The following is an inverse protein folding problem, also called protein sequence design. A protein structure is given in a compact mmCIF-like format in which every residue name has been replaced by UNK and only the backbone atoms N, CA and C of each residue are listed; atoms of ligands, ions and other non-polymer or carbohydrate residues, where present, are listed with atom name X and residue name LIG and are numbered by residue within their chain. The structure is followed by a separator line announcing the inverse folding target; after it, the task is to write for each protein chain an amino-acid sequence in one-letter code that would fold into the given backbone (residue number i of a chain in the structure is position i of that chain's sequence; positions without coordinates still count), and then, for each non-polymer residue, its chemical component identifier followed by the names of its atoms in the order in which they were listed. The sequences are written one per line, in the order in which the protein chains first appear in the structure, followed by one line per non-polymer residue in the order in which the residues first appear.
data_IF_876078229663
#
_entry.id   IF_876078229663
#
_cell.length_a   1.000
_cell.length_b   1.000
_cell.length_c   1.000
_cell.angle_alpha   90.00
_cell.angle_beta   90.00
_cell.angle_gamma   90.00
#
_symmetry.space_group_name_H-M   'P 1'
#
loop_
_entity.id
_entity.type
_entity.pdbx_description
1 polymer ?
#
# COMPACT_ATOMS: atom_id res chain seq x y z
N UNK A 1 -7.35 -20.95 -12.23
CA UNK A 1 -7.89 -21.31 -10.90
C UNK A 1 -6.10 -21.07 -10.43
N UNK A 2 -5.93 -20.25 -9.33
CA UNK A 2 -4.54 -19.88 -8.57
C UNK A 2 -3.36 -21.53 -8.68
N UNK A 3 -2.73 -21.32 -8.62
CA UNK A 3 -2.03 -23.11 -8.47
C UNK A 3 -1.26 -22.79 -7.37
N UNK A 4 -2.13 -22.99 -6.07
CA UNK A 4 -1.97 -22.76 -4.53
C UNK A 4 -0.60 -23.22 -4.13
N UNK A 5 0.73 -23.90 -4.95
CA UNK A 5 1.91 -24.41 -4.48
C UNK A 5 2.76 -23.32 -5.37
N UNK A 6 2.52 -22.59 -6.48
CA UNK A 6 3.35 -21.59 -6.54
C UNK A 6 3.16 -20.59 -5.68
N UNK A 7 2.35 -20.26 -5.38
CA UNK A 7 1.78 -18.92 -4.15
C UNK A 7 2.86 -19.09 -3.00
N UNK A 8 2.59 -20.98 -2.20
CA UNK A 8 3.54 -21.07 -1.11
C UNK A 8 4.99 -21.07 -1.66
N UNK A 9 5.48 -21.38 -2.49
CA UNK A 9 6.83 -21.18 -2.81
C UNK A 9 7.39 -20.00 -2.93
N UNK A 10 6.48 -19.12 -3.69
CA UNK A 10 6.77 -17.41 -3.15
C UNK A 10 6.92 -17.12 -2.20
N UNK A 11 5.92 -16.80 -1.13
CA UNK A 11 6.50 -17.21 0.19
C UNK A 11 7.53 -16.96 1.20
N UNK A 12 7.58 -18.52 0.86
CA UNK A 12 9.44 -19.01 1.18
C UNK A 12 10.48 -18.45 0.50
N UNK A 13 10.48 -17.92 -0.41
CA UNK A 13 11.17 -17.25 -1.46
C UNK A 13 11.14 -15.93 -0.77
N UNK A 14 10.22 -15.11 -0.60
CA UNK A 14 10.13 -14.07 -0.26
C UNK A 14 10.31 -13.73 1.13
N UNK A 15 10.31 -14.78 2.62
CA UNK A 15 11.34 -15.19 3.48
C UNK A 15 12.50 -14.82 3.25
N UNK A 16 13.32 -15.73 2.49
CA UNK A 16 14.51 -15.29 1.99
C UNK A 16 15.17 -13.66 1.57
N UNK A 17 14.05 -13.66 0.43
CA UNK A 17 14.65 -12.22 0.53
C UNK A 17 14.74 -11.12 1.65
N UNK A 18 13.69 -11.15 2.34
CA UNK A 18 13.66 -10.45 4.43
C UNK A 18 15.27 -10.98 4.71
N UNK A 19 15.49 -11.98 4.92
CA UNK A 19 16.46 -12.86 5.40
C UNK A 19 18.01 -11.73 4.89
N UNK A 20 18.08 -11.61 3.78
CA UNK A 20 19.37 -11.42 3.01
C UNK A 20 19.55 -10.04 3.26
N UNK A 21 18.33 -8.73 2.80
CA UNK A 21 18.43 -7.66 4.04
C UNK A 21 19.04 -7.75 4.68
N UNK A 22 18.48 -8.55 6.02
CA UNK A 22 18.57 -7.87 6.96
C UNK A 22 20.02 -8.44 7.36
N UNK A 23 21.09 -9.65 6.64
CA UNK A 23 22.33 -9.41 6.87
C UNK A 23 22.66 -8.68 6.27
N UNK A 24 22.36 -7.69 5.45
CA UNK A 24 23.11 -6.72 4.77
C UNK A 24 23.77 -7.26 3.63
N UNK A 25 23.25 -8.63 3.08
CA UNK A 25 23.28 -8.47 1.88
C UNK A 25 22.70 -8.75 0.62
N UNK A 26 22.22 -7.29 0.38
CA UNK A 26 21.62 -6.91 -0.97
C UNK A 26 21.93 -7.67 -2.22
N UNK A 27 23.07 -7.60 -2.59
CA UNK A 27 23.26 -8.48 -3.79
C UNK A 27 22.41 -9.55 -3.77
N UNK A 28 22.35 -10.43 -2.92
CA UNK A 28 21.58 -12.07 -2.85
C UNK A 28 20.33 -11.70 -2.53
N UNK A 29 19.50 -11.02 -1.61
CA UNK A 29 18.15 -10.58 -1.70
C UNK A 29 17.47 -10.16 -2.87
N UNK A 30 18.29 -9.16 -3.83
CA UNK A 30 17.89 -8.41 -5.03
C UNK A 30 17.96 -9.73 -6.31
N UNK A 31 18.74 -10.30 -6.22
CA UNK A 31 18.88 -11.98 -7.00
C UNK A 31 17.74 -12.83 -7.16
N UNK A 32 17.54 -13.25 -5.36
CA UNK A 32 16.32 -14.03 -5.52
C UNK A 32 14.91 -12.99 -5.40
N UNK A 33 14.76 -12.23 -5.24
CA UNK A 33 13.65 -11.42 -5.56
C UNK A 33 13.48 -11.31 -7.50
N UNK A 34 14.91 -10.87 -8.11
CA UNK A 34 14.10 -11.09 -9.38
C UNK A 34 14.13 -12.50 -9.89
N UNK A 35 14.38 -13.66 -9.14
CA UNK A 35 13.41 -14.66 -9.53
C UNK A 35 12.22 -14.81 -9.31
N UNK A 36 11.51 -14.31 -8.57
CA UNK A 36 10.51 -14.29 -8.06
C UNK A 36 9.54 -12.80 -9.08
N UNK A 37 10.33 -12.28 -9.42
CA UNK A 37 9.64 -11.23 -10.02
C UNK A 37 9.53 -11.62 -12.06
N UNK A 38 10.64 -12.35 -12.17
CA UNK A 38 10.74 -12.50 -13.16
C UNK A 38 9.29 -13.68 -13.88
N UNK A 39 8.92 -13.36 -14.87
CA UNK A 39 7.66 -13.91 -14.92
C UNK A 39 7.84 -14.23 -16.38
N UNK A 40 6.71 -15.35 -17.08
CA UNK A 40 6.04 -15.05 -18.30
C UNK A 40 5.77 -13.90 -19.25
N UNK A 41 6.20 -13.78 -20.37
CA UNK A 41 4.85 -12.33 -20.75
C UNK A 41 3.47 -12.41 -20.55
N UNK A 42 2.76 -11.40 -19.77
CA UNK A 42 1.99 -11.61 -19.83
C UNK A 42 1.07 -12.33 -18.69
N UNK A 43 1.82 -12.98 -17.79
CA UNK A 43 2.20 -13.30 -16.25
C UNK A 43 2.23 -11.90 -15.38
N UNK A 44 0.88 -12.37 -14.82
CA UNK A 44 1.18 -11.05 -13.15
C UNK A 44 1.14 -11.55 -12.00
N UNK A 45 1.44 -10.97 -11.36
CA UNK A 45 1.41 -11.41 -9.46
C UNK A 45 0.17 -11.06 -8.99
N UNK A 46 -0.61 -12.10 -8.24
CA UNK A 46 -1.50 -11.50 -7.35
C UNK A 46 -0.82 -11.02 -6.45
N UNK A 47 -1.81 -10.08 -5.84
CA UNK A 47 -2.22 -9.42 -4.67
C UNK A 47 -1.02 -9.31 -3.27
N UNK A 48 -1.79 -11.03 -2.85
CA UNK A 48 -1.08 -11.64 -2.22
C UNK A 48 0.43 -11.41 -1.67
N UNK A 49 0.94 -12.25 -2.75
CA UNK A 49 2.14 -12.45 -3.30
C UNK A 49 2.66 -10.87 -3.40
N UNK A 50 2.22 -9.96 -4.47
CA UNK A 50 2.69 -8.53 -4.32
C UNK A 50 2.96 -7.91 -2.93
N UNK A 51 1.95 -7.98 -1.67
CA UNK A 51 1.92 -7.07 -0.79
C UNK A 51 3.05 -7.67 0.02
N UNK A 52 3.25 -9.05 -0.09
CA UNK A 52 4.29 -9.27 1.21
C UNK A 52 5.58 -8.92 0.45
N UNK A 53 6.10 -8.97 -0.73
CA UNK A 53 7.08 -8.42 -1.17
C UNK A 53 7.29 -6.92 -1.19
N UNK A 54 6.28 -6.27 -1.68
CA UNK A 54 6.17 -4.49 -1.02
C UNK A 54 6.60 -4.28 0.31
N UNK A 55 6.25 -4.91 0.83
CA UNK A 55 6.16 -5.23 2.48
C UNK A 55 7.74 -5.08 2.86
N UNK A 56 8.21 -6.30 2.82
CA UNK A 56 9.65 -6.10 2.39
C UNK A 56 10.67 -5.25 1.83
N UNK A 57 10.13 -5.06 0.82
CA UNK A 57 11.04 -3.90 -0.09
C UNK A 57 10.81 -2.75 0.41
N UNK A 58 9.69 -1.89 0.90
CA UNK A 58 9.58 -0.79 1.64
C UNK A 58 10.26 -0.82 3.10
N UNK A 59 9.77 -1.61 3.58
CA UNK A 59 11.04 -2.53 5.02
C UNK A 59 12.37 -2.02 4.50
N UNK A 60 13.24 -2.76 4.06
CA UNK A 60 14.47 -2.68 4.03
C UNK A 60 15.20 -1.12 2.73
N UNK A 61 13.86 -0.18 2.37
CA UNK A 61 14.46 1.16 1.66
C UNK A 61 14.51 0.85 0.40
N UNK A 62 13.83 -0.28 -0.50
CA UNK A 62 14.11 -0.26 -1.58
C UNK A 62 13.17 0.04 -2.21
N UNK A 63 12.98 1.48 -1.95
CA UNK A 63 11.73 2.09 -2.92
C UNK A 63 11.83 2.15 -4.10
N UNK A 64 12.22 2.10 -5.05
CA UNK A 64 12.33 2.15 -6.29
C UNK A 64 11.95 0.64 -6.72
N UNK A 65 11.97 -0.03 -6.23
CA UNK A 65 11.69 -1.50 -6.51
C UNK A 65 10.57 -1.62 -6.07
N UNK A 66 9.95 -1.22 -4.76
CA UNK A 66 8.60 -1.45 -4.49
C UNK A 66 7.80 -0.51 -5.58
N UNK A 67 8.34 0.67 -6.14
CA UNK A 67 7.27 1.42 -6.86
C UNK A 67 7.17 0.71 -8.29
N UNK A 68 8.13 0.25 -8.70
CA UNK A 68 8.51 -0.90 -9.78
C UNK A 68 7.58 -2.29 -9.61
N UNK A 69 7.65 -2.81 -8.66
CA UNK A 69 7.13 -3.74 -8.59
C UNK A 69 5.22 -3.62 -8.44
N UNK A 70 5.02 -2.15 -7.88
CA UNK A 70 3.62 -2.07 -7.39
C UNK A 70 3.08 -1.66 -9.22
N UNK A 71 3.28 -0.83 -10.02
CA UNK A 71 3.34 -0.51 -11.08
C UNK A 71 3.10 -1.66 -12.62
N UNK A 72 4.26 -2.54 -12.48
CA UNK A 72 4.37 -3.57 -13.12
C UNK A 72 3.83 -5.05 -13.10
N UNK A 73 4.19 -5.13 -11.98
CA UNK A 73 4.08 -6.77 -11.92
C UNK A 73 2.83 -7.11 -11.51
N UNK A 74 2.32 -6.28 -10.61
CA UNK A 74 0.52 -6.93 -9.41
C UNK A 74 -0.72 -6.37 -10.64
N UNK A 75 -1.12 -7.43 -10.71
CA UNK A 75 -2.50 -7.00 -11.70
C UNK A 75 -3.67 -6.74 -11.45
N UNK A 76 -3.77 -7.06 -9.93
CA UNK A 76 -5.28 -6.22 -9.53
C UNK A 76 -4.78 -5.20 -7.86
N UNK A 77 -5.02 -3.91 -7.75
CA UNK A 77 -4.54 -3.75 -6.34
C UNK A 77 -5.23 -4.10 -5.23
N UNK A 78 -5.16 -4.54 -4.58
CA UNK A 78 -6.38 -4.58 -3.02
C UNK A 78 -6.29 -2.95 -2.36
N UNK A 79 -6.86 -3.06 -1.15
CA UNK A 79 -6.87 -1.97 0.06
C UNK A 79 -5.82 -2.07 0.53
N UNK A 80 -5.09 -3.22 0.37
CA UNK A 80 -3.88 -3.41 1.93
C UNK A 80 -2.73 -2.76 0.59
N UNK A 81 -2.56 -3.12 -0.91
CA UNK A 81 -1.75 -2.87 -1.78
C UNK A 81 -1.76 -1.16 -1.95
N UNK A 82 -2.92 -0.55 -1.90
CA UNK A 82 -3.27 0.96 -1.96
C UNK A 82 -2.53 1.36 -1.36
N UNK A 83 -2.95 0.87 0.37
CA UNK A 83 -2.73 1.55 1.93
C UNK A 83 -0.98 1.46 2.19
N UNK A 84 -0.61 0.61 1.81
CA UNK A 84 0.92 0.28 1.48
C UNK A 84 1.71 1.66 1.24
N UNK A 85 1.34 1.60 -0.17
CA UNK A 85 2.17 2.53 -0.90
C UNK A 85 1.84 4.40 -0.80
N UNK A 86 0.49 4.28 -0.43
CA UNK A 86 0.15 6.05 0.21
C UNK A 86 0.87 6.28 1.22
N UNK A 87 1.16 5.22 2.35
CA UNK A 87 1.73 5.29 3.59
C UNK A 87 3.03 5.59 3.19
N UNK A 88 3.95 5.13 2.29
CA UNK A 88 5.44 5.11 1.71
C UNK A 88 5.34 6.97 1.47
N UNK A 89 4.61 6.81 0.81
CA UNK A 89 4.50 8.68 0.09
C UNK A 89 4.23 9.69 1.00
N UNK A 90 3.21 9.22 2.37
CA UNK A 90 3.19 10.06 3.14
C UNK A 90 4.79 10.42 4.22
N UNK A 91 5.07 9.47 4.47
CA UNK A 91 6.92 8.95 4.79
C UNK A 91 7.92 9.76 4.07
N UNK A 92 7.40 9.98 3.11
CA UNK A 92 8.46 10.48 2.17
C UNK A 92 8.54 12.31 1.72
N UNK A 93 7.06 12.56 2.98
CA UNK A 93 6.31 13.88 2.47
C UNK A 93 6.01 14.41 0.92
N UNK A 94 5.37 13.25 0.30
CA UNK A 94 5.00 13.18 -1.13
C UNK A 94 3.86 13.23 -1.24
N UNK A 95 2.82 14.22 -0.70
CA UNK A 95 1.28 14.11 -0.34
C UNK A 95 -0.02 14.03 -1.95
N UNK A 96 1.08 14.70 -3.15
CA UNK A 96 0.56 14.77 -4.63
C UNK A 96 0.61 13.49 -4.77
N UNK A 97 1.51 12.55 -4.92
CA UNK A 97 1.63 10.82 -5.05
C UNK A 97 0.90 10.08 -4.42
N UNK A 98 0.86 10.57 -2.64
CA UNK A 98 0.00 9.89 -2.00
C UNK A 98 -1.71 10.09 -2.65
N UNK A 99 -2.19 10.88 -3.15
CA UNK A 99 -3.38 11.66 -3.27
C UNK A 99 -3.73 10.66 -4.58
N UNK A 100 -2.62 10.42 -5.81
CA UNK A 100 -2.88 9.82 -7.30
C UNK A 100 -2.48 8.52 -6.84
N UNK A 101 -1.96 7.98 -5.85
CA UNK A 101 -1.94 6.28 -5.53
C UNK A 101 -3.02 5.58 -4.96
N UNK A 102 -3.55 7.18 -4.06
CA UNK A 102 -5.25 6.53 -3.49
C UNK A 102 -6.10 7.01 -4.52
N UNK A 103 -6.33 6.98 -5.27
CA UNK A 103 -6.67 7.30 -6.81
C UNK A 103 -7.46 5.78 -7.21
N UNK A 104 -6.06 5.56 -7.32
CA UNK A 104 -6.21 3.95 -7.89
C UNK A 104 -7.68 2.73 -6.80
N UNK A 105 -7.59 3.47 -5.74
CA UNK A 105 -8.04 2.54 -4.77
C UNK A 105 -9.41 3.77 -4.06
N UNK A 106 -10.08 4.72 -4.42
CA UNK A 106 -10.81 4.82 -4.53
C UNK A 106 -12.49 4.63 -4.54
N UNK A 107 -12.41 3.50 -4.86
CA UNK A 107 -13.71 2.33 -4.48
C UNK A 107 -13.24 1.84 -3.05
N UNK A 108 -12.35 1.82 -2.53
CA UNK A 108 -12.81 1.16 -1.30
C UNK A 108 -12.31 1.74 0.08
N UNK A 109 -13.53 1.45 0.87
CA UNK A 109 -13.89 2.30 1.74
C UNK A 109 -12.71 2.42 2.91
N UNK A 110 -11.66 1.50 2.73
CA UNK A 110 -10.37 1.20 3.97
C UNK A 110 -9.42 2.04 2.89
N UNK A 111 -9.44 2.30 2.42
CA UNK A 111 -8.33 3.43 1.44
C UNK A 111 -8.80 4.82 1.93
N UNK A 112 -10.32 5.45 1.83
CA UNK A 112 -10.82 6.45 2.17
C UNK A 112 -10.65 6.69 4.06
N UNK A 113 -10.43 5.53 4.81
CA UNK A 113 -10.08 5.75 6.04
C UNK A 113 -8.61 5.68 6.48
N UNK A 114 -7.45 5.06 5.45
CA UNK A 114 -5.94 5.77 5.80
C UNK A 114 -5.55 6.88 5.41
N UNK A 115 -6.60 7.13 4.06
CA UNK A 115 -5.73 8.68 3.73
C UNK A 115 -6.43 9.82 4.77
N UNK A 116 -7.69 10.07 5.03
CA UNK A 116 -7.70 11.06 5.72
C UNK A 116 -6.88 10.36 7.19
N UNK A 117 -7.12 9.42 7.79
CA UNK A 117 -6.14 9.50 9.00
C UNK A 117 -4.35 10.31 8.36
N UNK A 118 -4.00 9.53 7.62
CA UNK A 118 -2.65 10.00 7.37
C UNK A 118 -2.91 11.62 7.29
N UNK A 119 -3.62 12.49 6.58
CA UNK A 119 -3.69 13.65 6.62
C UNK A 119 -4.62 14.01 7.76
N UNK A 120 -4.80 13.68 8.84
CA UNK A 120 -5.08 14.41 10.39
C UNK A 120 -3.89 14.48 10.63
N UNK A 121 -3.33 13.09 11.15
CA UNK A 121 -1.78 13.00 11.84
C UNK A 121 -0.71 13.86 10.92
N UNK A 122 -1.11 14.75 10.31
CA UNK A 122 -0.29 15.68 9.50
C UNK A 122 -0.56 17.13 9.97
N UNK A 123 -1.73 17.03 10.36
CA UNK A 123 -2.60 18.84 10.23
C UNK A 123 -2.99 19.40 8.91
N UNK A 124 -3.41 18.37 8.55
CA UNK A 124 -3.72 19.11 6.72
C UNK A 124 -5.19 18.48 6.88
N UNK A 125 -5.86 19.38 7.90
CA UNK A 125 -7.27 18.92 7.77
C UNK A 125 -8.16 19.56 7.29
N UNK A 126 -7.73 20.65 6.13
CA UNK A 126 -8.55 21.30 5.12
C UNK A 126 -9.17 19.39 4.14
N UNK A 127 -7.56 19.06 3.55
CA UNK A 127 -7.51 17.69 2.79
C UNK A 127 -8.17 16.64 3.46
N UNK A 128 -8.24 16.29 4.74
CA UNK A 128 -8.91 15.34 5.41
C UNK A 128 -10.35 15.66 5.22
N UNK A 129 -10.70 16.66 5.25
CA UNK A 129 -12.34 17.51 5.29
C UNK A 129 -12.59 17.53 3.84
N UNK A 130 -11.72 17.28 3.01
CA UNK A 130 -12.77 17.27 1.38
C UNK A 130 -12.88 15.56 0.93
N UNK A 131 -12.03 15.01 1.07
CA UNK A 131 -11.99 13.66 0.91
C UNK A 131 -13.52 13.06 1.87
N UNK A 132 -13.26 13.36 3.18
CA UNK A 132 -14.24 12.74 3.89
C UNK A 132 -15.92 13.51 2.92
N UNK A 133 -15.95 14.37 2.50
CA UNK A 133 -17.08 15.04 2.03
C UNK A 133 -17.50 14.22 0.66
N UNK A 134 -16.41 13.84 0.28
CA UNK A 134 -16.16 12.86 -1.23
C UNK A 134 -16.57 11.71 -0.71
N UNK A 135 -16.43 10.94 0.05
CA UNK A 135 -16.91 9.92 0.54
C UNK A 135 -17.91 9.75 0.97
N UNK A 136 -18.59 10.93 1.38
CA UNK A 136 -19.92 10.40 1.71
C UNK A 136 -21.22 10.78 0.44
N UNK A 137 -20.63 11.49 -0.73
CA UNK A 137 -20.69 11.58 -1.34
C UNK A 137 -21.50 10.33 -2.19
N UNK A 138 -20.55 9.86 -2.36
CA UNK A 138 -20.32 8.24 -3.04
C UNK A 138 -21.28 7.40 -2.14
N UNK A 139 -22.79 7.01 -2.87
CA UNK A 139 -23.47 6.14 -2.34
C UNK A 139 -23.26 4.70 -2.99
N UNK A 140 -22.79 4.40 -1.52
CA UNK A 140 -22.39 2.85 -1.55
C UNK A 140 -20.84 2.49 -0.53
N UNK A 141 -20.56 3.82 -0.14
CA UNK A 141 -19.17 3.54 0.68
C UNK A 141 -19.82 3.91 2.12
N UNK A 142 -21.06 4.09 2.36
CA UNK A 142 -21.50 4.32 3.52
C UNK A 142 -21.28 3.13 4.76
N UNK A 143 -19.95 3.13 5.47
CA UNK A 143 -20.06 2.87 6.96
C UNK A 143 -19.02 2.96 7.66
N UNK A 144 -19.47 3.90 8.78
CA UNK A 144 -19.24 3.38 10.00
C UNK A 144 -19.18 4.64 10.58
N UNK A 145 -19.74 4.43 12.13
CA UNK A 145 -19.86 5.52 13.28
C UNK A 145 -18.33 6.34 13.69
N UNK A 146 -17.61 5.49 13.02
CA UNK A 146 -16.12 5.88 13.74
C UNK A 146 -14.92 6.69 12.79
N UNK A 147 -15.77 6.62 11.47
CA UNK A 147 -14.81 8.05 10.57
C UNK A 147 -15.65 9.42 11.39
N UNK A 148 -16.89 9.56 12.04
CA UNK A 148 -17.34 10.52 12.03
C UNK A 148 -16.60 11.00 13.48
N UNK A 149 -16.39 9.74 14.31
CA UNK A 149 -15.26 10.02 15.32
C UNK A 149 -14.27 10.57 15.43
N UNK A 150 -13.49 9.85 14.31
CA UNK A 150 -12.38 10.73 14.19
C UNK A 150 -12.18 12.17 13.59
N UNK A 151 -13.25 12.97 12.85
CA UNK A 151 -12.79 14.59 12.98
C UNK A 151 -13.51 14.73 14.11
N UNK A 152 -14.15 14.26 14.79
CA UNK A 152 -14.19 15.54 16.37
C UNK A 152 -13.18 15.19 17.54
N UNK A 153 -12.60 14.18 16.86
CA UNK A 153 -11.54 13.89 17.74
C UNK A 153 -10.27 14.80 17.74
N UNK A 154 -9.78 14.92 16.15
CA UNK A 154 -9.30 15.67 15.43
C UNK A 154 -9.42 17.23 15.66
N UNK A 155 -10.69 17.43 16.01
CA UNK A 155 -10.93 19.13 16.23
C UNK A 155 -10.90 19.37 17.64
N UNK A 156 -11.06 18.35 18.10
CA UNK A 156 -10.57 18.33 20.04
C UNK A 156 -9.29 18.53 20.55
N UNK A 157 -8.26 17.84 19.60
CA UNK A 157 -7.00 18.12 20.54
C UNK A 157 -6.50 19.58 19.98
N UNK A 158 -7.31 20.33 20.11
CA UNK A 158 -6.78 21.99 19.70
C UNK A 158 -7.07 23.02 20.68
N UNK A 159 -7.65 22.49 21.70
CA UNK A 159 -7.44 23.18 23.10
C UNK A 159 -6.73 23.34 24.51
#
# INVERSE_FOLDING_TARGET
MPNYTYEKVAMVDAEFVDYWFKQGNDEKAMEIYRTLTTRAPGEVMYATSGNTLLRILLKHGKKYEAWALFFEDISSYDSETINMMVNECFEMGKFKEAMDTFKLGDSFAPCYRNIIDRFCERGMMCEAEDLFDKMWSHEGLVLSYEVATMIRGCSSTLK
#
